data_IF_870025734548
#
_entry.id   IF_870025734548
#
_cell.length_a   1.000
_cell.length_b   1.000
_cell.length_c   1.000
_cell.angle_alpha   90.00
_cell.angle_beta   90.00
_cell.angle_gamma   90.00
#
_symmetry.space_group_name_H-M   'P 1'
#
loop_
_entity.id
_entity.type
_entity.pdbx_description
1 polymer ?
#
# COMPACT_ATOMS: atom_id res chain seq x y z
N UNK A 1 12.85 -44.40 10.04
CA UNK A 1 13.61 -44.39 11.55
C UNK A 1 14.45 -43.69 10.95
N UNK A 2 14.31 -42.68 13.12
CA UNK A 2 15.22 -41.91 13.08
C UNK A 2 15.23 -40.46 12.50
N UNK A 3 14.83 -39.13 12.91
CA UNK A 3 14.58 -38.51 14.77
C UNK A 3 14.32 -37.48 14.73
N UNK A 4 13.10 -36.66 14.51
CA UNK A 4 13.14 -35.20 14.80
C UNK A 4 13.33 -34.58 16.21
N UNK A 5 13.84 -33.78 16.42
CA UNK A 5 14.41 -33.10 17.55
C UNK A 5 12.79 -32.38 17.64
N UNK A 6 11.86 -31.92 18.23
CA UNK A 6 11.74 -30.54 18.51
C UNK A 6 11.91 -29.67 19.42
N UNK A 7 12.10 -28.49 18.81
CA UNK A 7 12.14 -27.25 19.43
C UNK A 7 10.98 -26.56 19.73
N UNK A 8 11.25 -26.67 20.51
CA UNK A 8 9.50 -25.48 21.74
C UNK A 8 9.89 -24.52 21.35
N UNK A 9 9.04 -23.02 20.92
CA UNK A 9 9.33 -22.12 21.43
C UNK A 9 7.95 -21.44 21.80
N UNK A 10 7.75 -21.17 23.39
CA UNK A 10 7.18 -20.59 24.07
C UNK A 10 6.10 -19.36 23.06
N UNK A 11 4.43 -19.99 22.67
CA UNK A 11 3.48 -19.38 22.92
C UNK A 11 2.97 -18.58 23.84
N UNK A 12 2.82 -16.97 23.62
CA UNK A 12 2.34 -16.16 24.42
C UNK A 12 1.10 -14.97 23.85
N UNK A 13 0.21 -15.54 23.33
CA UNK A 13 -1.29 -15.14 23.04
C UNK A 13 -0.99 -13.46 24.40
N UNK A 14 -1.40 -12.54 23.37
CA UNK A 14 -1.94 -11.36 23.53
C UNK A 14 -3.41 -11.45 23.55
N UNK A 15 -3.78 -11.25 25.24
CA UNK A 15 -4.66 -10.94 25.38
C UNK A 15 -4.85 -11.00 26.70
N UNK A 16 -5.54 -9.75 27.57
CA UNK A 16 -5.49 -9.55 28.59
C UNK A 16 -4.72 -8.37 29.77
N UNK A 17 -5.23 -7.03 28.64
CA UNK A 17 -4.76 -5.88 29.52
C UNK A 17 -6.26 -5.53 29.18
N UNK A 18 -7.25 -4.79 30.09
CA UNK A 18 -7.90 -3.94 30.51
C UNK A 18 -9.35 -3.98 31.80
N UNK A 19 -8.81 -3.99 32.99
CA UNK A 19 -9.74 -3.85 33.63
C UNK A 19 -9.07 -3.63 35.51
N UNK A 20 -8.89 -2.25 35.20
CA UNK A 20 -8.92 -1.60 36.86
C UNK A 20 -9.27 -0.28 36.46
N UNK A 21 -10.39 0.39 37.42
CA UNK A 21 -10.90 1.11 38.29
C UNK A 21 -12.03 1.86 38.42
N UNK A 22 -12.53 1.00 38.99
CA UNK A 22 -13.63 1.86 39.30
C UNK A 22 -13.66 1.12 41.20
N UNK A 23 -13.96 2.88 42.09
CA UNK A 23 -13.79 2.55 43.38
C UNK A 23 -14.15 3.92 44.12
N UNK A 24 -15.67 3.96 44.85
CA UNK A 24 -16.05 5.72 45.96
C UNK A 24 -17.32 5.50 45.15
N UNK A 25 -18.31 5.70 45.77
CA UNK A 25 -18.90 5.31 47.07
C UNK A 25 -19.86 6.94 47.49
N UNK A 26 -20.76 6.34 48.46
CA UNK A 26 -21.34 6.70 49.89
C UNK A 26 -22.32 7.57 49.15
N UNK A 27 -23.44 8.27 49.95
CA UNK A 27 -23.89 7.61 50.54
C UNK A 27 -25.91 8.12 50.62
N UNK A 28 -27.00 7.34 50.71
CA UNK A 28 -27.93 7.35 51.90
C UNK A 28 -28.78 8.71 51.90
N UNK A 29 -29.67 8.78 52.12
CA UNK A 29 -30.96 7.95 52.60
C UNK A 29 -32.34 9.01 52.56
N UNK A 30 -33.08 7.76 53.06
CA UNK A 30 -34.39 8.06 53.13
C UNK A 30 -35.15 9.43 53.13
N UNK A 31 -36.68 9.19 53.32
CA UNK A 31 -37.33 8.41 54.12
C UNK A 31 -39.37 9.64 53.58
N UNK A 32 -39.98 8.26 53.00
CA UNK A 32 -41.57 8.16 53.89
C UNK A 32 -42.14 9.61 54.14
N UNK A 33 -43.05 9.86 53.44
CA UNK A 33 -44.69 10.30 54.26
C UNK A 33 -45.26 11.48 55.20
N UNK A 34 -46.46 11.62 54.52
CA UNK A 34 -47.39 12.07 55.50
C UNK A 34 -47.08 14.07 56.27
N UNK A 35 -48.30 14.69 56.30
CA UNK A 35 -49.78 14.74 56.02
C UNK A 35 -50.29 16.10 56.45
N UNK A 36 -51.46 16.27 55.83
CA UNK A 36 -52.00 17.57 56.89
C UNK A 36 -52.54 18.78 56.19
N UNK A 37 -54.09 18.69 56.19
CA UNK A 37 -55.42 19.29 56.44
C UNK A 37 -55.51 20.39 54.94
N UNK A 38 -57.04 20.52 54.84
CA UNK A 38 -57.69 21.54 54.92
C UNK A 38 -57.75 22.26 54.60
N UNK A 39 -58.53 23.56 53.89
CA UNK A 39 -58.68 25.00 53.84
C UNK A 39 -59.02 25.66 52.64
N UNK A 40 -60.08 25.63 52.19
CA UNK A 40 -61.39 27.02 51.82
C UNK A 40 -61.01 27.31 50.01
N UNK A 41 -61.25 27.29 49.31
CA UNK A 41 -61.60 28.02 48.49
C UNK A 41 -61.43 29.46 47.46
N UNK A 42 -61.58 29.25 46.44
CA UNK A 42 -61.33 30.61 45.24
C UNK A 42 -60.05 30.46 45.05
N UNK A 43 -59.57 30.38 43.76
CA UNK A 43 -58.63 31.33 42.55
C UNK A 43 -58.94 30.73 41.55
N UNK A 44 -59.05 31.85 40.24
CA UNK A 44 -59.43 31.58 38.89
C UNK A 44 -59.19 30.54 38.19
N UNK A 45 -59.55 30.08 36.98
CA UNK A 45 -59.40 28.97 36.05
C UNK A 45 -57.76 29.49 36.01
N UNK A 46 -56.75 28.38 35.36
CA UNK A 46 -55.69 28.55 34.61
C UNK A 46 -55.72 28.98 33.26
N UNK A 47 -55.69 30.29 32.66
CA UNK A 47 -54.92 30.48 31.35
C UNK A 47 -54.62 29.41 30.84
N UNK A 48 -55.16 28.47 29.83
CA UNK A 48 -55.01 28.06 28.57
C UNK A 48 -53.41 28.50 28.76
N UNK A 49 -52.26 27.86 28.30
CA UNK A 49 -50.76 27.26 28.22
C UNK A 49 -50.64 27.78 27.08
N UNK A 50 -50.79 28.56 26.26
CA UNK A 50 -49.76 28.77 24.75
C UNK A 50 -48.74 28.73 24.42
N UNK A 51 -48.10 27.71 25.53
CA UNK A 51 -46.71 27.45 25.24
C UNK A 51 -46.24 25.91 24.91
N UNK A 52 -47.06 25.01 25.01
CA UNK A 52 -46.56 23.98 24.29
C UNK A 52 -46.60 23.49 23.05
N UNK A 53 -47.47 24.55 21.72
CA UNK A 53 -47.46 24.38 20.81
C UNK A 53 -46.20 25.12 19.92
N UNK A 54 -45.60 26.16 20.43
CA UNK A 54 -44.33 26.22 19.89
C UNK A 54 -43.12 25.35 20.14
N UNK A 55 -43.41 24.74 21.08
CA UNK A 55 -42.31 23.49 21.81
C UNK A 55 -42.42 22.87 20.39
N UNK A 56 -43.31 22.04 20.19
CA UNK A 56 -43.46 20.98 19.41
C UNK A 56 -43.11 21.68 18.07
N UNK A 57 -43.98 22.36 17.62
CA UNK A 57 -43.40 23.15 15.74
C UNK A 57 -41.86 23.26 15.90
N UNK A 58 -40.97 23.67 16.98
CA UNK A 58 -39.84 23.79 17.05
C UNK A 58 -38.68 22.27 17.01
N UNK A 59 -39.53 21.73 17.65
CA UNK A 59 -38.80 20.27 17.62
C UNK A 59 -39.09 19.43 15.97
N UNK A 60 -40.30 19.69 15.64
CA UNK A 60 -40.69 18.81 14.69
C UNK A 60 -40.06 19.68 13.48
N UNK A 61 -39.64 21.11 13.30
CA UNK A 61 -38.97 21.47 11.99
C UNK A 61 -37.59 21.54 12.37
N UNK A 62 -36.90 21.81 13.59
CA UNK A 62 -36.17 22.28 13.91
C UNK A 62 -34.73 20.76 13.64
N UNK A 63 -35.45 19.54 14.20
CA UNK A 63 -34.53 18.60 14.03
C UNK A 63 -34.66 18.24 12.21
N UNK A 64 -35.65 18.01 11.96
CA UNK A 64 -35.20 17.67 10.33
C UNK A 64 -34.52 18.75 9.81
N UNK A 65 -34.36 19.88 10.18
CA UNK A 65 -33.47 21.46 9.87
C UNK A 65 -32.21 20.60 10.02
N UNK A 66 -31.79 20.74 11.03
CA UNK A 66 -30.47 20.14 11.64
C UNK A 66 -29.92 19.05 10.65
N UNK A 67 -30.92 18.21 10.80
CA UNK A 67 -29.92 16.59 9.58
C UNK A 67 -30.20 17.27 8.23
N UNK A 68 -30.48 18.35 8.08
CA UNK A 68 -30.43 18.95 6.73
C UNK A 68 -28.93 19.55 6.93
N UNK A 69 -29.05 20.54 7.37
CA UNK A 69 -27.57 21.37 7.68
C UNK A 69 -26.44 20.61 8.10
N UNK A 70 -26.37 19.29 8.79
CA UNK A 70 -25.52 18.66 8.52
C UNK A 70 -24.58 17.89 7.61
N UNK A 71 -26.27 17.12 6.83
CA UNK A 71 -25.94 16.41 5.66
C UNK A 71 -25.46 17.22 4.71
N UNK A 72 -26.08 18.97 4.41
CA UNK A 72 -25.02 19.68 3.70
C UNK A 72 -23.97 19.95 3.71
N UNK A 73 -23.50 20.12 5.04
CA UNK A 73 -21.98 20.60 5.34
C UNK A 73 -21.15 19.26 5.16
N UNK A 74 -21.83 18.35 5.13
CA UNK A 74 -21.10 16.69 5.03
C UNK A 74 -20.51 16.87 3.83
N UNK A 75 -21.62 17.14 2.92
CA UNK A 75 -21.54 17.11 1.62
C UNK A 75 -20.82 18.08 1.11
N UNK A 76 -20.70 19.33 1.08
CA UNK A 76 -19.95 20.61 1.15
C UNK A 76 -18.25 20.18 2.11
N UNK A 77 -18.03 19.51 2.83
CA UNK A 77 -16.64 18.86 3.22
C UNK A 77 -16.46 18.05 2.18
N UNK A 78 -16.99 16.96 1.79
CA UNK A 78 -16.77 15.90 1.29
C UNK A 78 -16.31 16.39 0.00
N UNK A 79 -16.60 17.24 -0.90
CA UNK A 79 -16.90 18.35 -1.85
C UNK A 79 -15.59 18.99 -2.52
N UNK A 80 -15.59 19.68 -1.22
CA UNK A 80 -14.21 20.02 -0.83
C UNK A 80 -13.19 19.82 -0.85
N UNK A 81 -13.09 18.66 0.19
CA UNK A 81 -12.04 17.58 -0.26
C UNK A 81 -11.80 16.81 -1.58
N UNK A 82 -12.80 16.56 -2.12
CA UNK A 82 -12.70 15.87 -3.44
C UNK A 82 -12.05 16.35 -4.42
N UNK A 83 -12.07 17.54 -4.24
CA UNK A 83 -10.61 18.65 -5.44
C UNK A 83 -9.49 18.19 -5.16
N UNK A 84 -8.89 17.92 -3.93
CA UNK A 84 -7.41 16.85 -3.37
C UNK A 84 -7.35 16.02 -3.93
N UNK A 85 -8.19 14.29 -4.14
CA UNK A 85 -8.42 13.42 -4.79
C UNK A 85 -7.84 13.60 -6.05
N UNK A 86 -6.63 13.37 -6.28
CA UNK A 86 -6.36 13.15 -7.65
C UNK A 86 -7.33 12.28 -8.58
N UNK A 87 -8.37 12.35 -9.61
CA UNK A 87 -8.49 11.14 -9.53
C UNK A 87 -8.03 10.06 -10.04
N UNK A 88 -8.43 9.01 -9.95
CA UNK A 88 -7.74 7.39 -9.74
C UNK A 88 -7.03 7.58 -11.06
N UNK A 89 -5.74 7.41 -11.33
CA UNK A 89 -5.43 7.38 -13.04
C UNK A 89 -6.20 6.65 -13.28
N UNK A 90 -6.81 5.77 -14.41
CA UNK A 90 -7.96 4.88 -14.60
C UNK A 90 -6.59 4.06 -14.90
N UNK A 91 -6.26 2.82 -14.92
CA UNK A 91 -4.85 2.27 -15.39
C UNK A 91 -5.12 2.30 -16.77
N UNK A 92 -6.46 2.12 -17.52
CA UNK A 92 -6.36 2.84 -19.14
C UNK A 92 -5.91 4.09 -19.24
N UNK A 93 -5.40 4.68 -18.62
CA UNK A 93 -5.30 6.13 -19.21
C UNK A 93 -3.26 6.11 -18.66
N UNK A 94 -2.61 6.22 -19.83
CA UNK A 94 -1.30 6.51 -19.49
C UNK A 94 -0.40 7.14 -18.55
N UNK A 95 0.22 6.81 -17.36
CA UNK A 95 0.48 8.04 -16.83
C UNK A 95 1.68 9.08 -18.05
N UNK A 96 1.58 10.23 -17.12
CA UNK A 96 2.56 11.52 -17.63
C UNK A 96 3.67 10.93 -18.66
N UNK A 97 3.84 10.12 -19.27
CA UNK A 97 5.37 9.93 -19.79
C UNK A 97 6.26 10.53 -18.76
N UNK A 98 7.17 9.83 -18.30
CA UNK A 98 8.47 10.39 -17.49
C UNK A 98 9.29 11.49 -18.54
N UNK A 99 9.81 12.06 -17.86
CA UNK A 99 10.71 12.85 -19.04
C UNK A 99 11.80 12.25 -19.39
N UNK A 100 12.25 11.11 -18.89
CA UNK A 100 13.40 10.07 -19.25
C UNK A 100 12.72 9.28 -20.35
N UNK A 101 11.48 9.08 -21.00
CA UNK A 101 10.55 8.19 -21.58
C UNK A 101 10.32 9.15 -22.83
N UNK A 102 10.53 9.94 -23.06
CA UNK A 102 9.70 11.06 -23.83
C UNK A 102 10.73 10.77 -25.19
N UNK A 103 11.64 10.09 -25.26
CA UNK A 103 12.61 10.22 -26.56
C UNK A 103 12.86 9.00 -27.30
N UNK A 104 12.28 8.08 -26.49
CA UNK A 104 11.81 6.56 -26.60
C UNK A 104 10.70 6.27 -27.50
N UNK A 105 11.13 5.76 -29.07
CA UNK A 105 10.00 5.32 -29.67
C UNK A 105 9.25 4.41 -29.13
N UNK A 106 8.60 4.47 -28.36
CA UNK A 106 7.60 3.41 -27.68
C UNK A 106 6.82 2.83 -28.79
N UNK A 107 6.60 1.64 -28.86
CA UNK A 107 5.42 0.99 -30.26
C UNK A 107 4.55 0.23 -29.18
N UNK A 108 3.46 0.49 -28.45
CA UNK A 108 2.70 -0.86 -27.52
C UNK A 108 1.88 -1.27 -28.41
N UNK A 109 2.71 -2.81 -28.20
CA UNK A 109 2.09 -3.99 -28.98
C UNK A 109 0.60 -4.21 -27.70
N UNK A 110 -0.22 -5.44 -27.90
CA UNK A 110 -1.42 -5.95 -27.48
C UNK A 110 -0.67 -7.53 -27.95
N UNK A 111 -0.65 -8.18 -26.66
CA UNK A 111 -0.13 -9.59 -26.11
C UNK A 111 -1.07 -10.18 -25.61
N UNK A 112 -1.60 -11.84 -26.21
CA UNK A 112 -2.89 -12.25 -25.06
C UNK A 112 -1.64 -12.76 -24.27
N UNK A 113 -1.75 -12.47 -23.06
CA UNK A 113 -1.16 -13.70 -21.87
C UNK A 113 -1.72 -15.07 -21.69
N UNK A 114 -0.85 -16.12 -21.44
CA UNK A 114 -1.02 -17.45 -21.58
C UNK A 114 -0.66 -17.70 -20.08
N UNK A 115 -1.96 -17.86 -19.64
CA UNK A 115 -1.76 -18.33 -18.30
C UNK A 115 -2.56 -19.52 -17.77
N UNK A 116 -2.54 -20.55 -18.58
CA UNK A 116 -2.90 -22.17 -18.98
C UNK A 116 -1.95 -22.79 -17.95
N UNK A 117 -2.24 -23.17 -16.93
CA UNK A 117 -1.45 -24.16 -15.35
C UNK A 117 -0.86 -24.31 -15.94
N UNK A 118 -1.51 -25.95 -16.28
CA UNK A 118 -0.45 -27.23 -16.82
C UNK A 118 0.62 -26.94 -18.05
N UNK A 119 0.07 -26.02 -18.87
CA UNK A 119 1.01 -26.19 -20.14
C UNK A 119 2.47 -25.56 -19.47
N UNK A 120 3.00 -25.72 -20.59
CA UNK A 120 4.12 -25.51 -20.51
C UNK A 120 4.63 -24.48 -22.00
N UNK A 121 3.77 -23.32 -22.36
CA UNK A 121 3.33 -22.86 -23.40
C UNK A 121 3.92 -21.36 -23.06
N UNK A 122 4.16 -20.81 -22.30
CA UNK A 122 4.99 -19.48 -22.43
C UNK A 122 6.13 -20.03 -22.43
N UNK A 123 6.65 -19.26 -23.28
CA UNK A 123 8.47 -18.98 -23.23
C UNK A 123 9.39 -18.85 -22.01
N UNK A 124 8.38 -18.23 -21.26
CA UNK A 124 8.96 -17.93 -19.33
C UNK A 124 8.86 -18.86 -19.11
N UNK A 125 8.09 -19.86 -19.10
CA UNK A 125 7.83 -21.02 -18.06
C UNK A 125 8.49 -22.05 -18.48
N UNK A 126 9.69 -22.73 -19.50
CA UNK A 126 10.23 -23.29 -19.99
C UNK A 126 11.42 -23.79 -19.25
N UNK A 127 11.97 -25.42 -18.71
CA UNK A 127 12.98 -25.66 -18.14
C UNK A 127 14.88 -24.94 -18.71
N UNK A 128 15.59 -24.65 -17.63
CA UNK A 128 16.53 -23.44 -18.02
C UNK A 128 16.98 -24.23 -19.18
N UNK A 129 17.21 -23.48 -20.08
CA UNK A 129 17.87 -23.49 -21.27
C UNK A 129 18.56 -21.75 -22.15
N UNK A 130 19.10 -21.68 -22.70
CA UNK A 130 19.66 -20.41 -23.29
C UNK A 130 18.30 -19.65 -24.21
N UNK A 131 17.45 -20.71 -24.30
CA UNK A 131 16.17 -19.96 -25.54
C UNK A 131 14.85 -19.49 -24.00
N UNK A 132 14.95 -20.25 -22.99
CA UNK A 132 14.25 -19.64 -21.73
C UNK A 132 15.20 -18.27 -21.03
N UNK A 133 16.43 -18.30 -21.42
CA UNK A 133 17.13 -16.66 -20.69
C UNK A 133 17.09 -16.10 -21.95
N UNK A 134 16.95 -15.93 -23.30
CA UNK A 134 16.78 -15.18 -24.04
C UNK A 134 15.32 -14.73 -24.24
N UNK A 135 14.28 -15.40 -24.04
CA UNK A 135 13.41 -14.85 -23.68
C UNK A 135 13.02 -14.01 -22.53
N UNK A 136 13.72 -14.11 -21.24
CA UNK A 136 13.42 -13.28 -20.17
C UNK A 136 14.39 -11.78 -20.41
N UNK A 137 15.81 -12.23 -21.32
CA UNK A 137 16.06 -11.11 -21.43
C UNK A 137 15.49 -9.98 -22.59
N UNK A 138 15.20 -10.45 -23.08
CA UNK A 138 14.02 -9.98 -24.51
C UNK A 138 13.03 -8.97 -23.75
N UNK A 139 12.47 -9.64 -22.49
CA UNK A 139 11.41 -8.64 -21.52
C UNK A 139 12.00 -7.72 -20.89
N UNK A 140 13.53 -7.96 -20.48
CA UNK A 140 14.33 -6.95 -19.84
C UNK A 140 15.06 -7.42 -18.33
N UNK A 141 15.04 -8.63 -18.37
CA UNK A 141 15.00 -9.39 -16.82
C UNK A 141 16.64 -9.06 -16.41
N UNK A 142 17.61 -8.79 -17.81
CA UNK A 142 18.83 -8.07 -17.79
C UNK A 142 19.26 -6.88 -17.85
N UNK A 143 18.17 -5.90 -18.08
CA UNK A 143 17.95 -4.65 -18.48
C UNK A 143 18.40 -3.68 -17.20
N UNK A 144 19.88 -3.38 -17.72
CA UNK A 144 21.19 -2.39 -16.33
C UNK A 144 20.46 -1.00 -16.43
N UNK A 145 21.62 -0.39 -15.58
CA UNK A 145 20.87 0.96 -15.52
C UNK A 145 20.75 1.90 -16.78
N UNK A 146 19.96 3.14 -16.51
CA UNK A 146 20.38 3.86 -17.73
C UNK A 146 21.10 5.53 -17.16
N UNK A 147 21.52 5.84 -18.00
CA UNK A 147 22.23 7.26 -17.45
C UNK A 147 21.32 8.24 -17.46
N UNK A 148 20.79 9.11 -16.80
CA UNK A 148 20.13 10.46 -17.14
C UNK A 148 21.11 11.66 -16.76
N UNK A 149 21.02 12.12 -18.11
CA UNK A 149 21.91 13.65 -18.53
C UNK A 149 21.63 14.70 -16.92
N UNK A 150 22.56 15.41 -16.77
CA UNK A 150 22.40 16.14 -15.69
C UNK A 150 21.57 16.96 -15.60
N UNK A 151 21.15 17.74 -17.21
CA UNK A 151 20.41 18.97 -17.37
C UNK A 151 19.01 18.36 -17.26
N UNK A 152 19.08 17.00 -17.58
CA UNK A 152 17.12 16.16 -17.29
C UNK A 152 17.21 15.96 -15.74
N UNK A 153 18.20 15.91 -15.11
CA UNK A 153 18.43 15.50 -13.80
C UNK A 153 16.66 16.34 -12.91
N UNK A 154 16.82 17.58 -13.18
CA UNK A 154 15.70 18.13 -12.47
C UNK A 154 14.48 17.40 -12.51
N UNK A 155 14.09 16.84 -13.88
CA UNK A 155 13.00 16.49 -14.30
C UNK A 155 12.71 15.33 -13.77
N UNK A 156 13.36 14.75 -13.10
CA UNK A 156 13.57 13.47 -12.50
C UNK A 156 13.71 13.66 -10.97
N UNK A 157 13.05 14.54 -10.48
CA UNK A 157 13.15 14.53 -9.05
C UNK A 157 15.31 14.38 -8.79
N UNK A 158 15.44 13.94 -9.57
CA UNK A 158 17.36 13.88 -9.22
C UNK A 158 17.99 14.64 -9.07
N UNK A 159 18.78 15.09 -7.93
CA UNK A 159 19.91 16.04 -7.18
C UNK A 159 21.10 15.83 -7.38
N UNK A 160 22.31 16.92 -7.22
CA UNK A 160 23.35 16.94 -7.47
C UNK A 160 24.36 15.52 -6.22
N UNK A 161 23.28 15.48 -5.30
CA UNK A 161 23.43 14.42 -3.94
C UNK A 161 23.53 12.95 -4.25
N UNK A 162 23.04 12.66 -5.24
CA UNK A 162 23.13 11.36 -6.11
C UNK A 162 24.23 10.76 -6.72
N UNK A 163 24.63 9.65 -7.25
CA UNK A 163 25.35 9.03 -7.52
C UNK A 163 25.83 10.03 -8.85
N UNK A 164 26.92 10.30 -8.90
CA UNK A 164 27.41 10.92 -10.42
C UNK A 164 28.25 9.88 -11.44
N UNK A 165 28.08 9.42 -12.46
CA UNK A 165 29.28 8.80 -13.32
C UNK A 165 29.80 10.40 -14.13
N UNK A 166 31.52 10.48 -13.79
CA UNK A 166 31.68 11.97 -14.83
C UNK A 166 32.14 10.92 -15.73
N UNK A 167 32.51 9.72 -16.67
CA UNK A 167 32.94 9.33 -17.81
C UNK A 167 34.47 9.08 -17.60
N UNK A 168 35.10 8.48 -18.22
CA UNK A 168 36.60 8.37 -18.88
C UNK A 168 36.58 9.55 -19.95
N UNK A 169 37.87 9.86 -20.21
CA UNK A 169 38.63 10.82 -21.08
C UNK A 169 38.05 10.01 -22.75
N UNK A 170 37.67 8.16 -22.53
CA UNK A 170 37.06 8.10 -23.95
C UNK A 170 35.79 7.33 -23.77
N UNK A 171 34.88 7.77 -22.65
CA UNK A 171 33.78 7.42 -22.13
C UNK A 171 32.63 8.75 -21.78
N UNK A 172 32.94 9.92 -22.77
CA UNK A 172 31.94 11.01 -22.38
C UNK A 172 30.53 10.62 -22.06
N UNK A 173 30.42 9.56 -23.46
CA UNK A 173 28.50 8.32 -23.11
C UNK A 173 28.21 8.16 -21.91
N UNK A 174 29.13 7.75 -21.02
CA UNK A 174 29.08 7.26 -19.80
C UNK A 174 28.96 8.44 -18.53
N UNK A 175 28.72 9.63 -19.39
CA UNK A 175 28.97 10.65 -18.20
C UNK A 175 27.01 11.09 -17.75
N UNK A 176 26.51 10.95 -16.54
CA UNK A 176 25.29 10.98 -15.84
C UNK A 176 25.05 10.64 -15.02
N UNK A 177 23.33 10.57 -14.32
CA UNK A 177 23.08 10.05 -12.94
C UNK A 177 22.83 8.58 -13.42
N UNK A 178 22.93 7.17 -12.85
CA UNK A 178 22.55 6.11 -13.39
C UNK A 178 21.14 6.21 -12.11
N UNK A 179 20.28 5.60 -13.09
CA UNK A 179 19.25 5.61 -12.85
C UNK A 179 18.67 3.93 -13.29
N UNK A 180 17.95 2.95 -12.35
CA UNK A 180 17.13 2.10 -13.00
C UNK A 180 15.71 2.27 -13.11
N UNK A 181 15.00 1.65 -14.31
CA UNK A 181 13.77 1.52 -14.42
C UNK A 181 13.42 0.70 -13.10
N UNK A 182 12.23 0.70 -12.20
CA UNK A 182 11.80 0.03 -11.63
C UNK A 182 11.11 -1.55 -11.69
N UNK A 183 10.16 -1.35 -13.09
CA UNK A 183 10.10 -2.45 -13.96
C UNK A 183 10.67 -3.78 -13.98
N UNK A 184 12.37 -3.22 -14.61
CA UNK A 184 12.83 -4.14 -14.68
C UNK A 184 13.90 -4.62 -13.56
N UNK A 185 13.92 -4.06 -12.31
CA UNK A 185 14.36 -4.32 -11.38
C UNK A 185 13.76 -5.44 -11.04
N UNK A 186 12.36 -5.02 -10.97
CA UNK A 186 11.31 -6.13 -10.40
C UNK A 186 11.68 -7.60 -11.50
N UNK A 187 11.43 -7.12 -12.47
CA UNK A 187 11.94 -8.57 -13.51
C UNK A 187 13.17 -8.77 -13.39
N UNK A 188 14.08 -8.30 -12.92
CA UNK A 188 15.45 -8.90 -13.01
C UNK A 188 15.09 -9.78 -12.05
N UNK A 189 14.86 -9.64 -10.36
CA UNK A 189 14.40 -10.05 -9.22
C UNK A 189 13.74 -11.20 -9.03
N UNK A 190 12.15 -11.23 -10.30
CA UNK A 190 11.86 -12.44 -10.94
C UNK A 190 12.51 -13.37 -10.98
N UNK A 191 13.43 -13.27 -12.20
CA UNK A 191 14.14 -14.31 -13.18
C UNK A 191 15.26 -14.66 -12.19
N UNK A 192 15.89 -13.72 -11.13
CA UNK A 192 16.85 -14.44 -9.91
C UNK A 192 16.06 -15.65 -9.17
N UNK A 193 14.93 -15.45 -9.02
CA UNK A 193 14.53 -16.20 -7.74
C UNK A 193 14.07 -17.59 -8.98
N UNK A 194 13.73 -17.20 -10.26
CA UNK A 194 13.06 -18.48 -11.02
C UNK A 194 14.44 -19.12 -11.21
N UNK A 195 15.62 -18.48 -11.48
CA UNK A 195 17.09 -19.11 -12.14
C UNK A 195 17.34 -20.32 -10.38
N UNK A 196 17.32 -19.39 -9.39
CA UNK A 196 17.66 -19.92 -7.83
C UNK A 196 16.58 -20.90 -7.11
N UNK A 197 15.43 -20.99 -7.36
CA UNK A 197 14.57 -22.40 -7.70
C UNK A 197 15.19 -23.36 -7.10
N UNK A 198 14.89 -24.82 -6.59
CA UNK A 198 15.68 -25.72 -6.18
C UNK A 198 15.73 -26.30 -7.82
N UNK A 199 15.10 -26.41 -8.78
CA UNK A 199 14.35 -26.81 -9.84
C UNK A 199 15.54 -26.44 -10.80
N UNK A 200 16.10 -25.56 -10.33
CA UNK A 200 16.58 -24.56 -11.72
C UNK A 200 18.57 -24.35 -11.04
N UNK A 201 18.63 -24.55 -9.56
CA UNK A 201 19.48 -23.85 -9.45
C UNK A 201 20.97 -24.48 -9.67
N UNK A 202 21.08 -25.82 -9.60
CA UNK A 202 22.35 -26.80 -10.53
C UNK A 202 22.49 -26.53 -12.28
N UNK A 203 21.83 -25.90 -12.52
CA UNK A 203 21.78 -25.78 -14.01
C UNK A 203 22.79 -24.34 -14.23
N UNK A 204 22.43 -23.77 -13.14
CA UNK A 204 22.73 -21.77 -13.71
C UNK A 204 24.00 -21.79 -12.81
N UNK A 205 24.02 -22.56 -11.04
CA UNK A 205 25.57 -23.01 -10.92
C UNK A 205 26.65 -23.59 -11.58
N UNK A 206 26.18 -24.53 -12.54
CA UNK A 206 27.38 -25.05 -12.87
C UNK A 206 27.26 -24.42 -14.63
N UNK A 207 26.47 -23.26 -15.03
CA UNK A 207 26.58 -22.40 -15.69
C UNK A 207 27.78 -21.15 -15.36
N UNK A 208 27.83 -21.18 -14.06
CA UNK A 208 29.08 -19.84 -13.37
C UNK A 208 28.73 -18.83 -14.07
N UNK A 209 27.52 -18.25 -14.56
CA UNK A 209 27.46 -16.89 -14.96
C UNK A 209 26.70 -15.76 -14.14
N UNK A 210 26.33 -14.44 -14.07
CA UNK A 210 25.88 -13.75 -13.83
C UNK A 210 26.04 -14.00 -11.86
N UNK A 211 25.36 -13.53 -11.09
CA UNK A 211 24.62 -13.60 -10.02
C UNK A 211 25.10 -14.81 -9.28
N UNK A 212 25.77 -16.52 -9.98
CA UNK A 212 26.04 -17.33 -9.98
C UNK A 212 27.19 -17.52 -9.39
N UNK A 213 27.99 -16.67 -10.33
CA UNK A 213 29.45 -16.89 -10.09
C UNK A 213 29.92 -16.53 -8.71
N UNK A 214 28.81 -15.98 -7.69
CA UNK A 214 28.82 -15.72 -6.61
C UNK A 214 29.13 -17.12 -5.82
N UNK A 215 29.46 -17.12 -4.49
CA UNK A 215 29.68 -18.16 -3.74
C UNK A 215 27.88 -18.18 -2.90
N UNK A 216 27.58 -19.16 -2.91
CA UNK A 216 25.83 -19.46 -2.19
C UNK A 216 25.25 -18.53 -1.08
N UNK A 217 26.07 -17.99 -0.23
CA UNK A 217 25.84 -16.85 0.61
C UNK A 217 25.62 -15.74 0.38
N UNK A 218 26.15 -15.23 -0.74
CA UNK A 218 26.01 -13.96 -1.39
C UNK A 218 24.59 -14.04 -2.19
N UNK A 219 24.92 -15.20 -3.21
CA UNK A 219 22.92 -15.24 -3.81
C UNK A 219 22.68 -15.67 -2.82
N UNK A 220 22.17 -16.04 -2.00
CA UNK A 220 21.12 -16.04 -0.68
C UNK A 220 20.67 -14.99 -0.10
N UNK A 221 21.90 -14.05 0.16
CA UNK A 221 21.22 -12.60 0.63
C UNK A 221 20.69 -12.12 -0.34
N UNK A 222 20.82 -12.02 -1.73
CA UNK A 222 20.29 -10.92 -3.08
C UNK A 222 18.75 -11.72 -2.82
N UNK A 223 18.67 -12.98 -2.91
CA UNK A 223 17.71 -13.60 -3.42
C UNK A 223 16.21 -13.40 -1.99
N UNK A 224 17.09 -13.58 -0.50
CA UNK A 224 16.52 -13.42 0.67
C UNK A 224 16.08 -12.01 0.48
N UNK A 225 17.04 -10.36 0.63
CA UNK A 225 16.34 -9.13 0.32
C UNK A 225 15.34 -8.79 -0.18
N UNK A 226 15.14 -9.72 -1.69
CA UNK A 226 13.84 -9.52 -3.16
C UNK A 226 12.67 -10.00 -2.00
N UNK A 227 12.91 -11.05 -1.65
CA UNK A 227 11.74 -12.15 -1.12
C UNK A 227 11.21 -10.84 0.20
N UNK A 228 11.53 -10.57 0.90
CA UNK A 228 11.39 -9.25 1.89
C UNK A 228 10.94 -7.90 1.36
N UNK A 229 11.50 -7.48 0.12
CA UNK A 229 10.75 -6.27 -0.46
C UNK A 229 9.23 -6.06 -0.98
N UNK A 230 9.57 -7.62 -1.31
CA UNK A 230 7.54 -7.78 -1.99
C UNK A 230 6.70 -7.64 -0.77
N UNK A 231 7.41 -8.36 0.11
CA UNK A 231 5.88 -8.58 1.06
C UNK A 231 5.66 -7.44 2.04
N UNK A 232 7.17 -6.11 1.77
CA UNK A 232 6.68 -5.12 2.35
C UNK A 232 6.09 -3.90 1.53
N UNK A 233 6.34 -3.98 0.17
CA UNK A 233 5.58 -3.34 -0.79
C UNK A 233 4.01 -3.89 -0.71
N UNK A 234 3.72 -5.16 -0.58
CA UNK A 234 2.32 -5.13 -0.23
C UNK A 234 1.76 -4.83 1.12
N UNK A 235 2.24 -4.18 1.81
CA UNK A 235 1.82 -3.51 3.71
C UNK A 235 1.78 -2.17 3.18
N UNK A 236 1.80 -1.62 1.66
CA UNK A 236 1.40 0.01 1.66
C UNK A 236 0.27 0.09 0.22
N UNK A 237 -0.51 -1.20 0.51
CA UNK A 237 -1.87 -1.18 -0.87
C UNK A 237 -2.59 -1.80 0.19
#
# INVERSE_FOLDING_TARGET
MNKFRKQEIDGKTISDIDEVEQGQGLLEESSTDTDTDAGTNFSPAPRRSRSSNCRWYSAVIGFPALLCATNLLTFWITASTRAQCHAPASVAEPPSLAPMLRDLNLETIHVKFDSTFYSQGSRYRKPPSPETDAAWNFAGANFGFLLIPEDQANESDLTSDHIHLAGGPDQANLTGIPADVEVFHQLHCLNLLRKATWYNHDYYRKLGADEFQHPDRTLSVHVGTWAAAIQEERTWF
#
